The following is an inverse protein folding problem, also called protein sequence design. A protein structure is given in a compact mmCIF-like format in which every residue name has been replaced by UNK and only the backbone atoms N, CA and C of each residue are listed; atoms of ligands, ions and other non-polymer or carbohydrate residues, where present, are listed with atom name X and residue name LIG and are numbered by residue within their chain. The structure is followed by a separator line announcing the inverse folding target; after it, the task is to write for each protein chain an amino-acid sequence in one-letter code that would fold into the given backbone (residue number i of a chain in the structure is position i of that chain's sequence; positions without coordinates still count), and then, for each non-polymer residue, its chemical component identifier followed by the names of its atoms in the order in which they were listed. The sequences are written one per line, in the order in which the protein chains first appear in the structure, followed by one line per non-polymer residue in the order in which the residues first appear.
data_IF_189198361339
#
_entry.id   IF_189198361339
#
_cell.length_a   1.000
_cell.length_b   1.000
_cell.length_c   1.000
_cell.angle_alpha   90.00
_cell.angle_beta   90.00
_cell.angle_gamma   90.00
#
_symmetry.space_group_name_H-M   'P 1'
#
loop_
_entity.id
_entity.type
_entity.pdbx_description
1 polymer ?
#
# COMPACT_ATOMS: atom_id res chain seq x y z
N UNK A 1 -7.25 40.14 67.38
CA UNK A 1 -5.34 39.36 67.09
C UNK A 1 -5.66 38.96 65.70
N UNK A 2 -4.88 39.62 64.78
CA UNK A 2 -3.17 39.72 64.18
C UNK A 2 -3.05 38.39 63.58
N UNK A 3 -3.21 38.36 62.50
CA UNK A 3 -2.36 38.76 61.31
C UNK A 3 -2.73 38.39 59.78
N UNK A 4 -2.21 39.43 58.99
CA UNK A 4 -1.96 39.60 57.74
C UNK A 4 -1.13 38.86 57.21
N UNK A 5 -1.21 38.00 55.84
CA UNK A 5 -0.01 37.27 55.16
C UNK A 5 -0.37 37.91 53.78
N UNK A 6 0.53 38.21 52.97
CA UNK A 6 0.82 38.73 51.78
C UNK A 6 0.95 38.40 50.55
N UNK A 7 0.52 38.20 49.97
CA UNK A 7 0.64 37.34 48.22
C UNK A 7 1.00 38.13 47.52
N UNK A 8 1.99 38.34 46.88
CA UNK A 8 2.54 38.68 45.89
C UNK A 8 2.28 38.16 44.52
N UNK A 9 2.03 38.82 43.25
CA UNK A 9 1.55 39.10 41.99
C UNK A 9 3.13 37.87 41.33
N UNK A 10 2.54 36.92 41.08
CA UNK A 10 3.43 36.14 40.29
C UNK A 10 2.98 36.37 38.85
N UNK A 11 2.94 37.37 37.68
CA UNK A 11 2.47 37.29 36.57
C UNK A 11 3.56 38.56 36.10
N UNK A 12 4.36 38.37 35.82
CA UNK A 12 5.45 39.12 34.61
C UNK A 12 6.07 38.32 33.53
N UNK A 13 6.64 37.41 33.62
CA UNK A 13 7.64 37.21 33.42
C UNK A 13 7.34 36.41 32.13
N UNK A 14 6.44 35.60 31.51
CA UNK A 14 6.01 34.80 30.45
C UNK A 14 5.71 35.65 29.16
N UNK A 15 4.95 37.15 28.99
CA UNK A 15 5.01 37.79 28.05
C UNK A 15 5.84 38.28 27.24
N UNK A 16 7.38 38.48 28.09
CA UNK A 16 8.56 39.31 27.47
C UNK A 16 9.57 38.00 26.86
N UNK A 17 9.24 36.44 27.14
CA UNK A 17 9.99 35.85 26.73
C UNK A 17 9.39 35.45 25.21
N UNK A 18 8.22 35.44 25.07
CA UNK A 18 7.23 35.01 24.16
C UNK A 18 7.52 36.27 22.77
N UNK A 19 7.60 37.83 23.66
CA UNK A 19 7.95 38.80 22.36
C UNK A 19 9.15 39.00 22.19
N UNK A 20 10.64 38.45 22.60
CA UNK A 20 11.71 38.21 22.58
C UNK A 20 11.79 37.29 21.11
N UNK A 21 11.25 36.12 21.40
CA UNK A 21 11.07 35.13 20.49
C UNK A 21 10.19 35.69 19.60
N UNK A 22 9.41 36.45 19.38
CA UNK A 22 8.77 36.86 17.63
C UNK A 22 9.66 37.82 17.28
N UNK A 23 10.26 38.76 18.30
CA UNK A 23 11.28 39.48 17.67
C UNK A 23 12.61 38.94 16.83
N UNK A 24 13.02 37.71 17.53
CA UNK A 24 14.02 37.00 16.79
C UNK A 24 13.40 36.34 15.57
N UNK A 25 12.87 35.83 15.98
CA UNK A 25 11.84 35.15 14.44
C UNK A 25 11.72 36.52 13.42
N UNK A 26 11.61 37.68 13.70
CA UNK A 26 11.13 38.58 12.89
C UNK A 26 12.39 39.49 12.44
N UNK A 27 13.28 38.92 13.16
CA UNK A 27 14.94 39.39 12.73
C UNK A 27 15.55 38.64 11.10
N UNK A 28 15.44 37.47 11.36
CA UNK A 28 15.96 36.56 10.15
C UNK A 28 14.61 36.83 9.07
N UNK A 29 13.84 37.19 8.98
CA UNK A 29 13.21 37.67 7.59
C UNK A 29 14.49 38.57 6.58
N UNK A 30 15.24 38.37 6.06
CA UNK A 30 16.13 38.90 4.60
C UNK A 30 15.04 39.36 3.64
N UNK A 31 15.13 40.60 3.40
CA UNK A 31 14.35 41.17 2.84
C UNK A 31 14.18 41.37 1.23
N UNK A 32 13.55 41.00 0.37
CA UNK A 32 13.77 40.59 -0.76
C UNK A 32 14.93 41.41 -1.87
N UNK A 33 15.04 42.44 -1.23
CA UNK A 33 15.79 43.96 -1.49
C UNK A 33 17.49 43.12 -1.26
N UNK A 34 17.72 42.81 0.21
CA UNK A 34 18.68 42.07 0.69
C UNK A 34 19.03 41.32 -0.25
N UNK A 35 18.04 40.15 -0.37
CA UNK A 35 18.35 38.80 -1.39
C UNK A 35 19.14 39.38 -2.43
N UNK A 36 18.23 40.40 -3.01
CA UNK A 36 18.74 41.59 -4.51
C UNK A 36 19.65 41.45 -4.77
N UNK A 37 20.10 42.06 -4.10
CA UNK A 37 21.65 42.62 -3.95
C UNK A 37 22.84 41.83 -3.67
N UNK A 38 22.56 40.98 -2.57
CA UNK A 38 23.35 40.01 -2.72
C UNK A 38 23.68 38.65 -3.77
N UNK A 39 22.25 38.65 -4.29
CA UNK A 39 22.52 37.88 -5.33
C UNK A 39 23.10 38.83 -6.98
N UNK A 40 23.19 40.02 -6.99
CA UNK A 40 23.95 40.92 -8.01
C UNK A 40 25.11 40.82 -7.50
N UNK A 41 25.82 40.41 -6.50
CA UNK A 41 26.71 40.64 -6.17
C UNK A 41 27.48 39.20 -6.43
N UNK A 42 27.03 37.89 -6.42
CA UNK A 42 27.08 36.58 -6.33
C UNK A 42 26.94 36.27 -7.88
N UNK A 43 26.86 36.33 -8.73
CA UNK A 43 26.23 36.11 -10.22
C UNK A 43 26.32 34.51 -10.20
N UNK A 44 27.36 33.99 -9.97
CA UNK A 44 27.70 32.58 -10.32
C UNK A 44 27.08 31.47 -9.13
N UNK A 45 26.33 32.03 -8.28
CA UNK A 45 25.39 31.24 -7.10
C UNK A 45 24.43 30.30 -7.25
N UNK A 46 23.54 30.74 -8.42
CA UNK A 46 22.90 29.48 -8.76
C UNK A 46 23.23 28.56 -9.72
N UNK A 47 24.78 28.31 -10.15
CA UNK A 47 25.94 27.50 -10.80
C UNK A 47 26.28 26.09 -9.55
N UNK A 48 26.24 26.97 -8.14
CA UNK A 48 26.13 25.76 -7.04
C UNK A 48 25.46 25.41 -6.55
N UNK A 49 24.19 26.00 -7.39
CA UNK A 49 22.51 25.36 -6.39
C UNK A 49 22.08 25.25 -7.76
N UNK A 50 22.04 24.13 -8.36
CA UNK A 50 21.55 24.22 -9.69
C UNK A 50 19.72 23.72 -9.64
N UNK A 51 19.10 23.04 -8.27
CA UNK A 51 18.07 22.88 -7.96
C UNK A 51 17.35 23.90 -7.43
N UNK A 52 18.41 24.66 -6.79
CA UNK A 52 17.34 26.56 -6.94
C UNK A 52 17.25 27.53 -7.82
N UNK A 53 18.34 27.38 -8.56
CA UNK A 53 17.68 27.42 -10.36
C UNK A 53 16.97 26.97 -11.38
N UNK A 54 16.36 25.89 -10.67
CA UNK A 54 14.91 25.29 -11.30
C UNK A 54 13.49 25.50 -11.13
N UNK A 55 13.67 25.70 -9.45
CA UNK A 55 12.24 26.41 -8.43
C UNK A 55 11.97 27.68 -8.39
N UNK A 56 12.97 28.33 -8.98
CA UNK A 56 12.82 30.09 -8.78
C UNK A 56 11.90 30.32 -10.21
N UNK A 57 11.08 30.90 -10.26
CA UNK A 57 10.20 31.67 -11.36
C UNK A 57 10.35 32.54 -11.73
N UNK A 58 10.62 32.86 -12.94
CA UNK A 58 10.88 34.47 -13.19
C UNK A 58 9.61 34.90 -13.86
N UNK A 59 9.39 36.08 -13.63
CA UNK A 59 7.87 36.44 -14.55
C UNK A 59 8.32 37.09 -15.66
N UNK A 60 7.66 36.42 -16.63
CA UNK A 60 8.01 36.71 -18.02
C UNK A 60 6.88 38.42 -18.40
N UNK A 61 8.09 39.17 -18.31
CA UNK A 61 8.01 40.24 -19.75
C UNK A 61 6.78 39.64 -20.76
N UNK A 62 5.96 40.09 -20.32
CA UNK A 62 4.18 40.14 -21.72
C UNK A 62 5.02 41.13 -22.71
N UNK A 63 5.69 40.34 -23.91
CA UNK A 63 5.90 40.94 -24.91
C UNK A 63 5.90 39.72 -26.39
N UNK A 64 5.55 40.27 -27.61
CA UNK A 64 4.92 39.27 -28.53
C UNK A 64 6.16 38.64 -29.20
N UNK A 65 7.48 38.52 -28.72
CA UNK A 65 8.25 38.12 -29.06
C UNK A 65 8.35 36.91 -27.30
N UNK A 66 7.83 35.89 -27.39
CA UNK A 66 8.28 35.32 -26.52
C UNK A 66 9.39 33.94 -27.39
N UNK A 67 10.62 33.82 -26.58
CA UNK A 67 11.59 33.41 -26.96
C UNK A 67 11.20 32.15 -27.20
N UNK A 68 11.87 31.34 -28.68
CA UNK A 68 11.54 30.11 -28.43
C UNK A 68 12.18 29.36 -27.69
N UNK A 69 13.71 30.17 -27.21
CA UNK A 69 14.17 29.10 -25.70
C UNK A 69 13.63 28.90 -24.64
N UNK A 70 13.06 30.46 -24.14
CA UNK A 70 11.99 30.26 -23.22
C UNK A 70 10.95 29.08 -23.34
N UNK A 71 10.38 28.45 -24.35
CA UNK A 71 8.73 27.87 -24.37
C UNK A 71 10.02 26.38 -24.11
N UNK A 72 11.19 26.34 -25.00
CA UNK A 72 11.45 25.26 -24.69
C UNK A 72 12.10 24.61 -23.21
N UNK A 73 12.50 25.89 -22.46
CA UNK A 73 12.64 25.55 -21.48
C UNK A 73 11.36 25.65 -20.19
N UNK A 74 9.90 25.73 -20.68
CA UNK A 74 8.84 25.27 -20.12
C UNK A 74 8.57 24.03 -20.41
N UNK A 75 8.78 23.61 -21.38
CA UNK A 75 8.70 22.07 -21.96
C UNK A 75 9.54 21.11 -20.89
N UNK A 76 11.05 21.95 -21.16
CA UNK A 76 12.09 21.03 -20.61
C UNK A 76 11.49 20.56 -18.83
N UNK A 77 11.37 21.95 -18.15
CA UNK A 77 10.86 21.98 -16.90
C UNK A 77 9.64 20.95 -16.43
N UNK A 78 8.76 21.16 -17.56
CA UNK A 78 7.28 19.95 -17.40
C UNK A 78 7.70 18.94 -17.33
N UNK A 79 8.50 18.33 -18.16
CA UNK A 79 8.83 17.08 -18.48
C UNK A 79 9.67 16.54 -17.38
N UNK A 80 10.93 17.45 -16.76
CA UNK A 80 11.64 16.73 -15.71
C UNK A 80 10.43 16.86 -14.68
N UNK A 81 9.70 17.32 -14.05
CA UNK A 81 8.30 17.59 -13.33
C UNK A 81 8.16 16.21 -13.36
N UNK A 82 7.59 15.64 -14.74
CA UNK A 82 6.33 14.36 -14.75
C UNK A 82 7.55 13.42 -14.89
N UNK A 83 9.33 13.23 -14.70
CA UNK A 83 10.15 12.40 -15.09
C UNK A 83 10.39 12.40 -13.53
N UNK A 84 10.54 13.38 -12.47
CA UNK A 84 10.80 12.69 -11.43
C UNK A 84 9.14 12.30 -10.90
N UNK A 85 8.12 12.83 -10.92
CA UNK A 85 6.94 12.11 -10.55
C UNK A 85 6.81 10.33 -10.38
N UNK A 86 7.12 9.73 -11.96
CA UNK A 86 7.48 8.95 -12.13
C UNK A 86 8.58 7.74 -11.93
N UNK A 87 9.89 8.70 -11.50
CA UNK A 87 10.54 7.84 -10.51
C UNK A 87 10.05 7.89 -9.53
N UNK A 88 9.59 8.79 -8.61
CA UNK A 88 8.73 8.38 -7.32
C UNK A 88 7.77 7.17 -7.23
N UNK A 89 6.62 6.95 -8.36
CA UNK A 89 6.12 6.43 -8.55
C UNK A 89 6.88 4.74 -8.45
N UNK A 90 8.05 4.71 -9.51
CA UNK A 90 8.58 3.79 -9.81
C UNK A 90 9.11 3.50 -8.75
N UNK A 91 10.09 3.75 -7.55
CA UNK A 91 10.28 3.76 -6.11
C UNK A 91 9.13 3.51 -4.70
N UNK A 92 8.38 3.58 -5.14
CA UNK A 92 7.20 3.17 -4.26
C UNK A 92 6.56 1.83 -4.31
N UNK A 93 6.52 1.37 -6.08
CA UNK A 93 6.07 0.31 -6.64
C UNK A 93 7.64 -0.57 -6.33
N UNK A 94 9.06 -0.16 -6.41
CA UNK A 94 9.78 -1.24 -5.97
C UNK A 94 10.02 -1.56 -4.72
N UNK A 95 9.74 -0.58 -3.89
CA UNK A 95 9.78 -0.97 -2.39
C UNK A 95 8.45 -1.36 -1.89
N UNK A 96 7.64 -1.62 -3.03
CA UNK A 96 6.58 -2.66 -1.94
C UNK A 96 6.66 -3.89 -2.91
N UNK A 97 7.14 -3.89 -3.79
CA UNK A 97 7.50 -5.50 -4.49
C UNK A 97 8.47 -6.10 -3.56
N UNK A 98 9.73 -5.34 -3.06
CA UNK A 98 10.50 -5.97 -1.66
C UNK A 98 9.63 -6.40 -0.99
N UNK A 99 8.76 -5.72 -0.30
CA UNK A 99 8.00 -6.19 0.74
C UNK A 99 7.21 -7.22 0.26
N UNK A 100 6.43 -7.25 -0.79
CA UNK A 100 6.00 -8.45 -1.05
C UNK A 100 6.78 -9.81 -1.05
N UNK A 101 7.52 -9.70 -1.82
CA UNK A 101 8.63 -11.07 -2.17
C UNK A 101 9.54 -11.33 -0.70
N UNK A 102 9.44 -10.57 0.02
CA UNK A 102 9.90 -10.51 1.67
C UNK A 102 9.26 -12.15 2.22
N UNK A 103 7.44 -11.02 2.33
CA UNK A 103 6.62 -11.50 3.28
C UNK A 103 6.58 -13.18 2.30
N UNK A 104 6.24 -13.28 0.96
CA UNK A 104 5.97 -14.39 0.33
C UNK A 104 6.80 -15.75 0.21
N UNK A 105 8.46 -15.19 0.86
CA UNK A 105 9.70 -15.91 1.14
C UNK A 105 9.25 -16.07 2.89
N UNK A 106 8.79 -15.44 3.86
CA UNK A 106 8.65 -16.16 5.02
C UNK A 106 7.38 -16.85 5.21
N UNK A 107 6.46 -16.91 4.04
CA UNK A 107 5.39 -17.21 3.98
C UNK A 107 5.42 -18.71 3.97
N UNK A 108 6.60 -19.19 2.58
CA UNK A 108 7.11 -20.27 2.14
C UNK A 108 7.91 -20.99 3.21
N UNK A 109 8.59 -20.30 3.84
CA UNK A 109 9.56 -20.81 4.79
C UNK A 109 8.50 -21.65 6.28
N UNK A 110 7.41 -20.91 6.63
CA UNK A 110 6.55 -20.85 7.46
C UNK A 110 5.55 -22.49 7.47
N UNK A 111 5.47 -22.72 5.71
CA UNK A 111 4.41 -23.42 5.39
C UNK A 111 5.65 -25.11 5.33
N UNK A 112 6.88 -24.90 4.85
CA UNK A 112 7.69 -25.93 4.72
C UNK A 112 7.85 -26.37 6.17
N UNK A 113 7.50 -25.97 7.11
CA UNK A 113 8.03 -26.22 8.50
C UNK A 113 6.93 -26.93 9.06
N UNK A 114 5.75 -26.96 8.63
CA UNK A 114 4.69 -27.36 9.26
C UNK A 114 4.45 -28.97 8.88
N UNK A 115 4.25 -29.81 9.96
CA UNK A 115 4.13 -31.17 9.94
C UNK A 115 3.18 -32.08 9.79
N UNK A 116 1.86 -31.17 9.49
CA UNK A 116 0.58 -32.06 9.12
C UNK A 116 0.28 -30.96 7.92
N UNK A 117 -0.72 -31.27 7.47
CA UNK A 117 -1.48 -30.96 6.32
C UNK A 117 -2.77 -29.76 6.96
N UNK A 118 -3.08 -30.47 7.94
CA UNK A 118 -3.53 -29.20 8.77
C UNK A 118 -3.40 -28.07 9.17
N UNK A 119 -2.13 -28.14 10.11
CA UNK A 119 -1.06 -27.05 10.33
C UNK A 119 -0.70 -26.45 8.94
N UNK A 120 -0.42 -26.62 8.55
CA UNK A 120 -0.14 -26.36 6.90
C UNK A 120 -1.82 -25.42 6.60
N UNK A 121 -2.73 -25.62 6.68
CA UNK A 121 -3.93 -24.52 6.21
C UNK A 121 -3.94 -23.81 7.44
N UNK A 122 -3.91 -23.80 8.65
CA UNK A 122 -3.90 -23.13 9.54
C UNK A 122 -2.79 -22.45 9.70
N UNK A 123 -1.36 -22.36 9.29
CA UNK A 123 -0.51 -21.07 8.76
C UNK A 123 -0.64 -20.84 7.69
N UNK A 124 -1.43 -21.19 6.47
CA UNK A 124 -1.96 -20.06 5.52
C UNK A 124 -2.61 -19.32 6.46
N UNK A 125 -3.70 -19.66 6.77
CA UNK A 125 -5.14 -18.81 6.99
C UNK A 125 -4.32 -17.82 7.92
N UNK A 126 -3.63 -18.00 9.19
CA UNK A 126 -3.22 -17.17 9.91
C UNK A 126 -2.22 -16.23 9.08
N UNK A 127 -2.13 -16.31 8.16
CA UNK A 127 -1.23 -15.10 7.41
C UNK A 127 -1.00 -14.69 6.56
N UNK A 128 -2.74 -15.33 5.68
CA UNK A 128 -3.82 -14.56 5.33
C UNK A 128 -4.62 -13.69 5.90
N UNK A 129 -5.17 -13.94 7.12
CA UNK A 129 -5.51 -12.80 8.01
C UNK A 129 -4.66 -12.27 8.43
N UNK A 130 -3.19 -12.57 8.47
CA UNK A 130 -2.42 -10.93 9.06
C UNK A 130 -2.06 -9.88 7.77
N UNK A 131 -1.56 -10.53 6.60
CA UNK A 131 -1.67 -10.02 5.40
C UNK A 131 -3.09 -8.82 5.20
N UNK A 132 -4.14 -9.59 4.81
CA UNK A 132 -5.24 -9.23 4.43
C UNK A 132 -6.08 -8.86 5.62
N UNK A 133 -5.37 -7.56 6.51
CA UNK A 133 -5.99 -7.40 7.94
C UNK A 133 -7.20 -6.89 7.17
N UNK A 134 -8.77 -6.98 8.19
CA UNK A 134 -9.92 -6.01 7.95
C UNK A 134 -10.39 -7.03 6.44
N UNK A 135 -10.09 -7.71 5.60
CA UNK A 135 -10.77 -8.11 4.17
C UNK A 135 -11.38 -10.19 5.07
N UNK A 136 -12.17 -10.45 4.40
CA UNK A 136 -12.57 -11.53 4.27
C UNK A 136 -11.54 -12.63 3.61
N UNK A 137 -11.39 -14.20 4.21
CA UNK A 137 -10.27 -14.63 3.90
C UNK A 137 -11.07 -16.48 3.53
N UNK A 138 -11.08 -16.80 2.88
CA UNK A 138 -11.59 -18.06 2.96
C UNK A 138 -10.71 -19.23 2.29
N UNK A 139 -10.86 -20.43 2.80
CA UNK A 139 -9.87 -21.25 2.34
C UNK A 139 -10.93 -22.89 1.88
N UNK A 140 -11.35 -22.35 0.62
CA UNK A 140 -12.10 -24.02 -0.19
C UNK A 140 -10.79 -25.30 -0.18
N UNK A 141 -11.47 -26.29 0.27
CA UNK A 141 -10.87 -27.80 0.21
C UNK A 141 -11.32 -28.34 -0.75
N UNK A 142 -10.79 -28.75 -1.68
CA UNK A 142 -11.81 -30.19 -2.16
C UNK A 142 -11.44 -31.65 -1.76
N UNK A 143 -10.93 -31.80 -0.58
CA UNK A 143 -11.15 -32.87 0.32
C UNK A 143 -10.89 -32.62 1.66
N UNK A 144 -11.64 -33.18 2.77
CA UNK A 144 -11.59 -33.19 3.88
C UNK A 144 -9.97 -33.30 4.26
N UNK A 145 -9.59 -32.69 5.24
CA UNK A 145 -8.30 -32.76 5.76
C UNK A 145 -7.76 -33.28 7.50
N UNK A 146 -7.47 -34.37 7.79
CA UNK A 146 -7.59 -34.76 8.68
C UNK A 146 -7.07 -33.85 9.67
N UNK A 147 -7.83 -33.75 11.00
CA UNK A 147 -7.24 -32.46 12.17
C UNK A 147 -7.17 -31.18 12.12
N UNK A 148 -8.30 -30.99 10.78
CA UNK A 148 -8.48 -30.08 10.64
C UNK A 148 -10.30 -29.84 10.73
N UNK A 149 -10.41 -28.92 12.35
CA UNK A 149 -11.45 -28.60 12.62
C UNK A 149 -12.56 -27.43 11.77
N UNK A 150 -13.84 -27.49 12.09
CA UNK A 150 -14.02 -26.39 11.37
C UNK A 150 -14.44 -24.76 11.93
N UNK A 151 -13.94 -24.04 10.94
CA UNK A 151 -13.66 -22.92 11.73
C UNK A 151 -14.62 -21.88 10.23
N UNK A 152 -14.46 -20.46 10.89
CA UNK A 152 -15.07 -19.44 9.56
C UNK A 152 -14.24 -19.95 8.22
N UNK A 153 -13.23 -19.16 8.53
CA UNK A 153 -11.97 -19.13 7.70
C UNK A 153 -11.86 -20.57 6.32
N UNK A 154 -12.37 -21.77 6.95
CA UNK A 154 -12.29 -23.17 5.99
C UNK A 154 -13.58 -23.31 5.52
N UNK A 155 -14.04 -23.45 4.30
CA UNK A 155 -14.62 -24.41 3.53
C UNK A 155 -14.75 -25.84 2.84
N UNK A 156 -15.03 -26.98 2.86
CA UNK A 156 -14.85 -28.60 2.47
C UNK A 156 -16.08 -28.44 1.61
N UNK A 157 -15.74 -28.44 0.18
CA UNK A 157 -16.78 -28.51 -0.92
C UNK A 157 -15.71 -30.03 -1.98
N UNK A 158 -16.46 -30.79 -1.56
CA UNK A 158 -16.26 -32.09 -2.24
C UNK A 158 -15.78 -31.32 -4.15
N UNK A 159 -15.01 -32.29 -5.09
CA UNK A 159 -14.51 -32.10 -6.15
C UNK A 159 -16.14 -32.58 -6.70
N UNK A 160 -17.54 -33.10 -6.56
CA UNK A 160 -18.49 -33.64 -7.51
C UNK A 160 -19.26 -32.16 -6.76
N UNK A 161 -19.30 -31.12 -5.89
CA UNK A 161 -20.14 -30.27 -5.35
C UNK A 161 -21.16 -29.35 -6.45
N UNK A 162 -21.85 -29.16 -6.68
CA UNK A 162 -22.29 -28.40 -7.72
C UNK A 162 -22.22 -26.55 -7.15
N UNK A 163 -22.28 -26.70 -5.80
CA UNK A 163 -21.37 -24.80 -5.58
C UNK A 163 -20.10 -24.46 -6.42
N UNK A 164 -19.05 -25.49 -6.81
CA UNK A 164 -18.01 -25.10 -6.93
C UNK A 164 -18.15 -25.01 -8.55
N UNK A 165 -19.57 -25.02 -9.44
CA UNK A 165 -19.42 -25.12 -10.51
C UNK A 165 -19.14 -23.97 -11.37
N UNK A 166 -19.32 -22.52 -10.46
CA UNK A 166 -18.70 -20.91 -10.92
C UNK A 166 -17.66 -20.73 -11.01
N UNK A 167 -16.65 -21.98 -10.56
CA UNK A 167 -15.28 -21.96 -10.27
C UNK A 167 -14.44 -22.44 -11.49
N UNK A 168 -15.16 -23.35 -11.74
CA UNK A 168 -14.48 -24.85 -12.40
C UNK A 168 -13.33 -24.27 -13.91
N UNK A 169 -13.71 -22.88 -14.17
CA UNK A 169 -12.76 -22.36 -14.99
C UNK A 169 -11.35 -21.58 -14.11
N UNK A 170 -11.79 -21.37 -13.38
CA UNK A 170 -10.63 -21.16 -12.49
C UNK A 170 -9.90 -21.72 -12.04
N UNK A 171 -10.44 -22.50 -11.48
CA UNK A 171 -9.62 -24.45 -10.87
C UNK A 171 -8.62 -24.51 -12.00
N UNK A 172 -9.50 -25.05 -13.15
CA UNK A 172 -8.71 -25.05 -14.36
C UNK A 172 -8.04 -24.47 -14.80
N UNK A 173 -7.72 -23.24 -14.92
CA UNK A 173 -6.14 -22.33 -15.47
C UNK A 173 -5.51 -22.11 -14.38
N UNK A 174 -5.62 -22.20 -13.22
CA UNK A 174 -4.64 -21.96 -12.11
C UNK A 174 -4.36 -20.74 -11.81
N UNK A 175 -4.73 -19.66 -13.00
CA UNK A 175 -4.38 -18.29 -12.76
C UNK A 175 -5.56 -17.75 -11.53
N UNK A 176 -4.69 -16.79 -10.79
CA UNK A 176 -5.58 -16.00 -9.97
C UNK A 176 -6.24 -14.75 -11.14
N UNK A 177 -7.67 -14.03 -10.12
CA UNK A 177 -8.15 -13.57 -10.68
C UNK A 177 -8.75 -12.65 -9.96
N UNK A 178 -8.43 -11.11 -9.74
CA UNK A 178 -9.06 -10.10 -9.35
C UNK A 178 -9.84 -9.45 -9.81
N UNK A 179 -11.25 -8.69 -9.19
CA UNK A 179 -11.95 -8.25 -9.58
C UNK A 179 -13.47 -8.39 -8.53
N UNK A 180 -14.56 -7.70 -9.32
CA UNK A 180 -15.94 -8.58 -8.68
C UNK A 180 -16.49 -9.14 -8.81
N UNK A 181 -16.62 -10.33 -8.19
CA UNK A 181 -17.44 -11.29 -8.62
C UNK A 181 -18.87 -11.41 -8.69
N UNK A 182 -19.76 -11.91 -9.38
CA UNK A 182 -21.32 -12.34 -9.21
C UNK A 182 -21.28 -12.38 -8.17
N UNK A 183 -22.82 -11.88 -7.60
CA UNK A 183 -23.43 -12.29 -6.57
C UNK A 183 -23.46 -13.49 -6.07
N UNK A 184 -23.62 -14.21 -7.01
CA UNK A 184 -23.99 -16.07 -6.71
C UNK A 184 -22.79 -16.45 -5.83
N UNK A 185 -21.44 -16.00 -6.63
CA UNK A 185 -19.93 -16.39 -6.12
C UNK A 185 -19.54 -15.82 -4.93
N UNK A 186 -20.18 -14.66 -4.61
CA UNK A 186 -19.81 -14.37 -3.43
C UNK A 186 -20.83 -15.35 -2.38
N UNK A 187 -22.11 -15.34 -2.79
CA UNK A 187 -22.76 -16.07 -1.35
C UNK A 187 -21.90 -17.60 -1.46
N UNK A 188 -21.84 -18.07 -2.40
CA UNK A 188 -21.20 -19.62 -1.98
C UNK A 188 -19.67 -19.21 -1.68
N UNK A 189 -18.85 -18.24 -1.23
CA UNK A 189 -17.37 -18.06 -0.49
C UNK A 189 -17.10 -17.77 0.86
N UNK A 190 -18.78 -16.52 0.86
CA UNK A 190 -18.79 -16.06 1.98
C UNK A 190 -20.37 -15.66 2.47
N UNK A 191 -20.96 -16.84 2.46
CA UNK A 191 -22.10 -16.72 2.95
C UNK A 191 -22.89 -15.52 3.22
N UNK A 192 -23.06 -15.85 4.42
CA UNK A 192 -24.37 -14.44 5.08
C UNK A 192 -23.02 -13.09 4.82
N UNK A 193 -22.10 -12.87 4.65
CA UNK A 193 -21.15 -11.61 4.52
C UNK A 193 -20.88 -11.22 3.15
N UNK A 194 -21.45 -11.94 1.85
CA UNK A 194 -21.38 -12.05 0.53
C UNK A 194 -21.78 -10.51 -0.08
N UNK A 195 -22.81 -9.82 0.92
CA UNK A 195 -23.24 -8.16 0.66
C UNK A 195 -21.78 -7.26 1.08
N UNK A 196 -21.28 -8.01 2.01
CA UNK A 196 -20.08 -6.74 2.57
C UNK A 196 -18.71 -6.45 1.46
N UNK A 197 -18.84 -7.48 0.47
CA UNK A 197 -17.69 -7.84 -0.26
C UNK A 197 -17.98 -7.14 -1.75
N UNK A 198 -17.40 -5.86 -1.83
CA UNK A 198 -17.20 -5.13 -2.91
C UNK A 198 -15.97 -5.42 -4.38
N UNK A 199 -14.98 -6.32 -3.67
CA UNK A 199 -14.13 -6.79 -4.53
C UNK A 199 -13.50 -8.10 -3.93
N UNK A 200 -12.77 -9.12 -4.78
CA UNK A 200 -12.27 -10.34 -4.41
C UNK A 200 -10.97 -10.66 -5.42
N UNK A 201 -9.99 -10.96 -4.80
CA UNK A 201 -8.96 -11.98 -5.45
C UNK A 201 -9.45 -13.48 -5.19
N UNK A 202 -9.22 -14.83 -6.00
CA UNK A 202 -9.16 -15.87 -6.05
C UNK A 202 -7.81 -16.47 -6.61
N UNK A 203 -7.17 -17.17 -5.73
CA UNK A 203 -6.30 -18.10 -5.63
C UNK A 203 -6.18 -19.85 -5.90
N UNK A 204 -6.24 -19.94 -7.42
CA UNK A 204 -6.61 -21.31 -7.53
C UNK A 204 -6.02 -22.26 -7.13
N UNK A 205 -5.86 -23.18 -6.23
CA UNK A 205 -5.32 -24.28 -5.46
C UNK A 205 -5.32 -26.03 -6.88
N UNK A 206 -4.38 -25.47 -7.75
CA UNK A 206 -5.05 -26.94 -8.45
C UNK A 206 -4.88 -28.31 -7.83
N UNK A 207 -6.01 -29.29 -7.67
CA UNK A 207 -6.04 -30.50 -6.81
C UNK A 207 -6.59 -30.47 -5.70
N UNK A 208 -5.92 -29.33 -4.78
CA UNK A 208 -6.33 -28.91 -3.53
C UNK A 208 -7.87 -27.71 -3.25
N UNK A 209 -7.49 -27.25 -3.60
CA UNK A 209 -9.20 -25.77 -3.37
C UNK A 209 -8.98 -24.80 -4.20
N UNK A 210 -9.32 -23.96 -3.65
CA UNK A 210 -9.01 -22.33 -3.78
C UNK A 210 -9.29 -21.22 -2.12
N UNK A 211 -7.83 -20.29 -2.48
CA UNK A 211 -8.48 -19.11 -1.61
C UNK A 211 -9.00 -18.48 -2.15
N UNK A 212 -9.76 -17.47 -1.40
CA UNK A 212 -10.78 -16.23 -1.71
C UNK A 212 -10.37 -15.15 -0.90
N UNK A 213 -10.10 -13.98 -0.97
CA UNK A 213 -9.77 -12.82 -0.40
C UNK A 213 -10.88 -12.06 -0.56
N UNK A 214 -11.96 -11.66 -0.09
CA UNK A 214 -12.88 -10.47 -0.07
C UNK A 214 -12.92 -9.10 0.77
N UNK A 215 -13.14 -8.21 0.07
CA UNK A 215 -13.00 -7.00 0.79
C UNK A 215 -13.72 -6.16 0.35
N UNK A 216 -14.33 -5.13 1.56
CA UNK A 216 -15.55 -4.05 1.49
C UNK A 216 -15.07 -2.77 0.43
N UNK A 217 -13.55 -2.33 0.49
CA UNK A 217 -13.27 -1.68 -0.82
C UNK A 217 -13.26 -2.64 -2.27
N UNK A 218 -14.11 -1.88 -3.06
CA UNK A 218 -14.05 -1.75 -4.34
C UNK A 218 -13.09 -1.79 -5.51
N UNK A 219 -12.25 -1.32 -4.72
CA UNK A 219 -10.35 -0.69 -6.03
C UNK A 219 -9.56 -1.18 -5.50
N UNK A 220 -9.58 -2.46 -3.99
CA UNK A 220 -9.01 -3.40 -3.53
C UNK A 220 -8.05 -4.43 -4.21
N UNK A 221 -8.74 -5.41 -5.14
CA UNK A 221 -8.96 -6.22 -5.86
C UNK A 221 -9.28 -5.57 -7.31
N UNK A 222 -9.05 -5.13 -8.13
CA UNK A 222 -9.29 -4.59 -10.09
C UNK A 222 -8.74 -5.32 -10.62
N UNK A 223 -9.57 -5.72 -11.79
CA UNK A 223 -9.30 -6.43 -12.63
C UNK A 223 -8.00 -5.53 -13.42
N UNK A 224 -6.29 -6.53 -13.50
CA UNK A 224 -5.35 -6.00 -14.35
C UNK A 224 -4.26 -5.76 -13.34
N UNK A 225 -4.54 -6.15 -11.88
CA UNK A 225 -3.63 -6.04 -10.83
C UNK A 225 -2.75 -6.90 -11.33
N UNK A 226 -1.32 -7.07 -10.37
CA UNK A 226 -0.29 -7.50 -10.72
C UNK A 226 -0.49 -8.79 -10.03
N UNK A 227 -0.87 -10.25 -10.24
CA UNK A 227 -1.16 -11.90 -9.26
C UNK A 227 0.03 -12.43 -9.08
N UNK A 228 1.00 -11.72 -10.04
CA UNK A 228 2.31 -12.73 -9.19
C UNK A 228 2.25 -13.30 -8.34
N UNK A 229 2.19 -12.17 -6.82
CA UNK A 229 2.53 -12.75 -5.51
C UNK A 229 1.39 -13.55 -4.97
N UNK A 230 0.42 -13.01 -5.67
CA UNK A 230 -0.69 -14.54 -5.04
C UNK A 230 -0.68 -15.44 -5.33
N UNK A 231 -0.33 -15.78 -7.06
CA UNK A 231 -0.08 -17.19 -7.59
C UNK A 231 1.27 -17.81 -6.72
N UNK A 232 2.58 -17.30 -6.52
CA UNK A 232 3.71 -17.55 -5.65
C UNK A 232 2.85 -18.09 -3.87
N UNK A 233 1.67 -17.52 -3.73
CA UNK A 233 1.76 -17.82 -2.11
C UNK A 233 0.93 -19.19 -2.52
N UNK A 234 0.05 -18.91 -3.68
CA UNK A 234 -0.97 -20.59 -4.13
C UNK A 234 0.20 -21.62 -4.19
N UNK A 235 1.33 -21.73 -4.86
CA UNK A 235 1.85 -22.34 -5.42
C UNK A 235 2.78 -22.85 -4.17
N UNK A 236 3.33 -22.00 -3.37
CA UNK A 236 3.89 -22.17 -2.19
C UNK A 236 2.91 -23.47 -1.33
N UNK A 237 1.37 -22.98 -1.24
CA UNK A 237 0.69 -23.26 -0.63
C UNK A 237 0.36 -24.87 -0.85
N UNK A 238 0.29 -24.93 -2.49
CA UNK A 238 0.13 -26.07 -3.06
C UNK A 238 1.18 -27.39 -2.71
N UNK A 239 2.33 -26.77 -3.32
CA UNK A 239 3.53 -27.38 -2.36
C UNK A 239 3.47 -28.16 -1.40
N UNK A 240 3.65 -27.29 -0.42
CA UNK A 240 3.38 -27.86 0.54
C UNK A 240 2.52 -28.64 1.44
N UNK A 241 1.24 -28.99 0.91
CA UNK A 241 -0.06 -29.72 1.17
C UNK A 241 0.33 -30.68 0.18
N UNK A 242 0.71 -30.83 -0.42
CA UNK A 242 1.22 -31.98 -1.32
C UNK A 242 2.48 -32.72 -0.94
N UNK A 243 3.08 -32.30 0.53
CA UNK A 243 3.78 -33.51 0.61
C UNK A 243 3.08 -34.43 1.31
N UNK A 244 1.55 -33.72 1.98
CA UNK A 244 1.36 -34.94 2.95
C UNK A 244 0.16 -35.80 1.81
N UNK A 245 -0.21 -35.34 0.84
CA UNK A 245 -1.20 -36.27 0.45
C UNK A 245 -0.20 -37.67 -1.00
N UNK A 246 0.39 -38.39 0.35
CA UNK A 246 0.57 -39.81 -0.24
C UNK A 246 -0.03 -40.61 0.39
#
# INVERSE_FOLDING_TARGET
MNAAGRSGPRGRQTGNDEARERDMYDKEKIGAHEIAAWLRRHPNFLQQFPDLAISLVVPREQGPAASLAGYQLEILRDKNRELNRRLHELFANAQENERLAVRTHQLTLALMKQTSAADTARAMAASLEEDFAGDLVRLVLLAPVAGLDDAEWLQTLGDADLRLSPFRDCLKSGEPICGRLQPEKNVVLYGDRAEDVQSSALLPLPGVGLIAVGSRDGNRFYPGMGTLFLRMMGEAFAAAMGRFGR
#
